data_IF_998125326724
#
_entry.id   IF_998125326724
#
_cell.length_a   1.000
_cell.length_b   1.000
_cell.length_c   1.000
_cell.angle_alpha   90.00
_cell.angle_beta   90.00
_cell.angle_gamma   90.00
#
_symmetry.space_group_name_H-M   'P 1'
#
loop_
_entity.id
_entity.type
_entity.pdbx_description
1 polymer ?
#
# COMPACT_ATOMS: atom_id res chain seq x y z
N UNK A 1 2.76 -11.54 27.68
CA UNK A 1 3.17 -9.84 27.46
C UNK A 1 2.90 -9.55 26.48
N UNK A 2 3.56 -10.07 25.17
CA UNK A 2 3.32 -9.46 23.72
C UNK A 2 2.17 -9.27 23.22
N UNK A 3 0.76 -9.80 23.78
CA UNK A 3 -0.55 -10.08 23.49
C UNK A 3 -1.19 -8.69 24.05
N UNK A 4 -0.51 -8.90 25.14
CA UNK A 4 -1.10 -7.43 25.68
C UNK A 4 -0.75 -5.62 24.92
N UNK A 5 0.66 -5.99 24.65
CA UNK A 5 0.98 -5.18 24.06
C UNK A 5 0.93 -4.73 22.70
N UNK A 6 0.69 -5.59 21.47
CA UNK A 6 -0.19 -5.50 20.73
C UNK A 6 -1.34 -4.93 20.89
N UNK A 7 -2.16 -5.81 21.32
CA UNK A 7 -3.80 -4.92 22.00
C UNK A 7 -3.54 -3.51 22.22
N UNK A 8 -3.03 -3.41 22.78
CA UNK A 8 -2.59 -2.18 23.34
C UNK A 8 -2.22 -1.11 21.92
N UNK A 9 -1.02 -1.53 21.12
CA UNK A 9 -0.88 -1.29 20.05
C UNK A 9 -2.15 -0.79 19.42
N UNK A 10 -3.30 -1.57 18.84
CA UNK A 10 -3.96 -1.40 18.03
C UNK A 10 -5.29 -0.22 19.32
N UNK A 11 -5.03 -0.38 20.35
CA UNK A 11 -5.93 0.27 21.02
C UNK A 11 -5.40 2.19 20.96
N UNK A 12 -3.89 2.20 21.36
CA UNK A 12 -3.49 3.47 21.04
C UNK A 12 -3.25 3.96 19.32
N UNK A 13 -3.67 2.85 18.54
CA UNK A 13 -3.19 3.62 17.35
C UNK A 13 -5.05 3.50 16.91
N UNK A 14 -6.03 3.10 17.54
CA UNK A 14 -7.05 3.89 17.22
C UNK A 14 -7.63 4.94 18.15
N UNK A 15 -7.17 5.53 19.16
CA UNK A 15 -7.00 6.49 19.67
C UNK A 15 -6.02 7.63 19.04
N UNK A 16 -5.52 7.44 18.53
CA UNK A 16 -4.27 8.54 17.93
C UNK A 16 -5.42 8.80 16.54
N UNK A 17 -5.77 7.88 15.83
CA UNK A 17 -6.75 8.13 14.85
C UNK A 17 -8.16 8.97 14.99
N UNK A 18 -8.92 8.68 16.30
CA UNK A 18 -9.62 9.55 17.05
C UNK A 18 -9.24 10.84 17.68
N UNK A 19 -7.94 11.04 17.60
CA UNK A 19 -7.36 12.62 17.71
C UNK A 19 -7.37 13.36 16.67
N UNK A 20 -6.62 12.54 15.51
CA UNK A 20 -6.79 13.23 14.07
C UNK A 20 -7.46 13.51 13.48
N UNK A 21 -9.01 12.98 13.97
CA UNK A 21 -10.50 13.22 13.44
C UNK A 21 -10.59 14.14 12.87
N UNK A 22 -11.59 14.41 12.00
CA UNK A 22 -11.99 15.89 11.88
C UNK A 22 -13.19 16.30 12.39
N UNK A 23 -13.71 15.23 12.55
CA UNK A 23 -15.36 15.65 13.22
C UNK A 23 -15.22 13.91 13.67
N UNK A 24 -15.48 14.03 14.78
CA UNK A 24 -15.43 12.99 16.40
C UNK A 24 -16.56 12.26 16.12
N UNK A 25 -17.94 13.17 16.31
CA UNK A 25 -19.08 12.77 16.17
C UNK A 25 -19.64 12.23 14.94
N UNK A 26 -19.42 12.30 13.99
CA UNK A 26 -19.57 11.44 12.69
C UNK A 26 -19.14 9.91 12.48
N UNK A 27 -18.27 9.37 13.43
CA UNK A 27 -17.40 8.24 13.18
C UNK A 27 -18.25 7.38 13.10
N UNK A 28 -19.06 6.38 11.95
CA UNK A 28 -19.37 5.27 11.87
C UNK A 28 -18.44 4.23 12.89
N UNK A 29 -18.81 3.77 14.54
CA UNK A 29 -18.31 3.20 15.02
C UNK A 29 -18.41 1.47 14.64
N UNK A 30 -19.93 1.16 14.09
CA UNK A 30 -20.31 -0.13 13.43
C UNK A 30 -19.83 -0.26 12.57
N UNK A 31 -19.48 0.54 11.52
CA UNK A 31 -18.32 0.43 10.36
C UNK A 31 -17.03 -0.23 10.50
N UNK A 32 -16.09 1.09 11.75
CA UNK A 32 -15.36 0.79 11.99
C UNK A 32 -14.82 -0.21 12.33
N UNK A 33 -16.01 -0.76 13.52
CA UNK A 33 -15.78 -2.47 14.28
C UNK A 33 -15.81 -3.43 13.14
N UNK A 34 -17.05 -3.31 12.51
CA UNK A 34 -17.12 -4.47 10.97
C UNK A 34 -15.81 -4.70 9.91
N UNK A 35 -15.15 -3.66 9.79
CA UNK A 35 -13.59 -3.37 9.26
C UNK A 35 -12.82 -4.44 9.65
N UNK A 36 -12.87 -3.28 11.10
CA UNK A 36 -11.71 -4.53 11.87
C UNK A 36 -11.65 -6.08 12.12
N UNK A 37 -13.09 -6.17 12.34
CA UNK A 37 -13.39 -8.04 12.81
C UNK A 37 -13.23 -8.26 11.55
N UNK A 38 -13.49 -8.03 10.05
CA UNK A 38 -13.43 -8.98 9.17
C UNK A 38 -12.00 -8.92 8.80
N UNK A 39 -10.93 -7.41 9.24
CA UNK A 39 -9.51 -7.57 8.93
C UNK A 39 -8.40 -8.77 9.71
N UNK A 40 -9.57 -8.86 11.02
CA UNK A 40 -8.67 -10.27 11.68
C UNK A 40 -9.33 -11.61 11.32
N UNK A 41 -10.33 -11.70 10.67
CA UNK A 41 -11.00 -12.68 10.13
C UNK A 41 -9.86 -13.29 9.19
N UNK A 42 -9.62 -12.37 8.05
CA UNK A 42 -9.05 -12.33 7.02
C UNK A 42 -7.60 -12.23 7.28
N UNK A 43 -7.16 -11.97 8.22
CA UNK A 43 -5.05 -11.90 8.74
C UNK A 43 -5.01 -13.29 9.35
N UNK A 44 -5.97 -14.31 10.05
CA UNK A 44 -6.85 -15.71 10.72
C UNK A 44 -6.64 -16.45 9.53
N UNK A 45 -7.10 -16.12 8.90
CA UNK A 45 -7.14 -17.22 7.50
C UNK A 45 -5.93 -17.25 6.76
N UNK A 46 -5.21 -15.92 7.03
CA UNK A 46 -4.24 -16.09 6.03
C UNK A 46 -3.06 -16.57 6.63
N UNK A 47 -2.84 -15.94 8.02
CA UNK A 47 -1.68 -16.61 9.16
C UNK A 47 -1.68 -17.77 9.84
N UNK A 48 -2.65 -18.18 10.53
CA UNK A 48 -3.37 -19.63 11.52
C UNK A 48 -3.85 -20.74 10.89
N UNK A 49 -4.85 -20.19 9.52
CA UNK A 49 -5.67 -21.56 9.29
C UNK A 49 -5.28 -21.79 8.20
N UNK A 50 -5.17 -23.38 7.93
CA UNK A 50 -4.54 -24.26 7.38
C UNK A 50 -4.63 -24.39 6.36
N UNK A 51 -6.23 -24.00 5.45
CA UNK A 51 -6.45 -24.41 4.13
C UNK A 51 -5.98 -22.64 3.91
N UNK A 52 -6.05 -21.60 4.79
CA UNK A 52 -5.81 -20.00 3.65
C UNK A 52 -4.31 -20.11 3.65
N UNK A 53 -3.27 -20.43 4.53
CA UNK A 53 -1.70 -20.81 4.42
C UNK A 53 -1.22 -21.81 2.97
N UNK A 54 -2.53 -23.04 2.86
CA UNK A 54 -2.00 -23.45 1.60
C UNK A 54 -2.40 -22.53 0.21
N UNK A 55 -3.49 -21.99 0.18
CA UNK A 55 -3.87 -21.29 -0.27
C UNK A 55 -3.19 -19.85 -0.48
N UNK A 56 -2.87 -19.26 -0.26
CA UNK A 56 -1.74 -18.22 0.17
C UNK A 56 -0.46 -18.78 -0.22
N UNK A 57 0.15 -20.12 -0.30
CA UNK A 57 1.45 -20.37 -0.45
C UNK A 57 1.33 -20.77 -2.04
N UNK A 58 0.04 -21.28 -2.38
CA UNK A 58 -0.17 -21.68 -4.06
C UNK A 58 -0.01 -20.38 -4.68
N UNK A 59 -1.06 -19.28 -4.59
CA UNK A 59 -0.94 -18.10 -4.89
C UNK A 59 0.69 -17.10 -4.96
N UNK A 60 1.51 -17.62 -3.73
CA UNK A 60 2.59 -17.18 -3.58
C UNK A 60 3.66 -18.07 -4.71
N UNK A 61 3.49 -18.77 -4.73
CA UNK A 61 4.41 -20.10 -6.09
C UNK A 61 3.83 -19.81 -7.09
N UNK A 62 2.62 -19.67 -7.68
CA UNK A 62 1.92 -18.88 -9.06
C UNK A 62 2.56 -17.71 -9.35
N UNK A 63 2.29 -17.08 -8.39
CA UNK A 63 2.87 -14.95 -8.70
C UNK A 63 4.53 -15.48 -8.64
N UNK A 64 5.11 -15.97 -8.16
CA UNK A 64 6.30 -16.00 -8.07
C UNK A 64 6.97 -16.65 -9.22
N UNK A 65 6.27 -17.88 -9.86
CA UNK A 65 6.84 -18.79 -10.83
C UNK A 65 6.31 -17.93 -11.82
N UNK A 66 5.26 -17.02 -12.24
CA UNK A 66 4.42 -16.18 -13.10
C UNK A 66 6.25 -15.34 -13.64
N UNK A 67 6.40 -14.65 -12.24
CA UNK A 67 7.63 -13.09 -12.24
C UNK A 67 8.75 -13.81 -12.75
N UNK A 68 9.03 -14.66 -12.45
CA UNK A 68 10.11 -15.78 -13.26
C UNK A 68 10.28 -15.82 -14.36
N UNK A 69 9.62 -15.52 -15.13
CA UNK A 69 9.08 -15.32 -16.57
C UNK A 69 10.02 -14.42 -17.37
N UNK A 70 9.91 -13.39 -16.47
CA UNK A 70 10.61 -12.02 -16.68
C UNK A 70 12.50 -12.39 -16.60
N UNK A 71 12.68 -13.05 -16.23
CA UNK A 71 14.58 -13.31 -16.30
C UNK A 71 14.76 -13.31 -17.29
N UNK A 72 14.07 -14.33 -18.65
CA UNK A 72 14.03 -14.88 -19.90
C UNK A 72 14.51 -13.46 -20.65
N UNK A 73 13.23 -12.28 -20.67
CA UNK A 73 13.89 -11.06 -21.45
C UNK A 73 14.70 -10.23 -20.97
N UNK A 74 15.27 -10.93 -19.23
CA UNK A 74 16.45 -9.64 -18.51
C UNK A 74 18.06 -10.32 -19.35
N UNK A 75 17.92 -11.63 -19.49
CA UNK A 75 18.63 -12.64 -20.22
C UNK A 75 18.87 -12.06 -21.44
N UNK A 76 18.05 -12.24 -22.49
CA UNK A 76 18.11 -11.82 -24.04
C UNK A 76 18.84 -10.28 -23.78
N UNK A 77 18.33 -9.74 -22.96
CA UNK A 77 19.38 -7.77 -23.14
C UNK A 77 20.47 -7.99 -22.96
N UNK A 78 20.58 -8.27 -21.89
CA UNK A 78 21.79 -8.14 -20.66
C UNK A 78 22.28 -9.20 -20.35
N UNK A 79 22.21 -10.69 -20.96
CA UNK A 79 23.22 -11.48 -20.82
C UNK A 79 23.53 -11.93 -19.61
N UNK A 80 24.81 -12.30 -18.75
CA UNK A 80 25.39 -12.72 -17.62
C UNK A 80 24.78 -11.58 -16.39
N UNK A 81 24.53 -10.35 -17.06
CA UNK A 81 24.41 -9.16 -16.10
C UNK A 81 22.93 -9.67 -15.23
N UNK A 82 21.93 -10.22 -15.83
CA UNK A 82 20.65 -10.98 -15.77
C UNK A 82 20.66 -11.98 -14.52
N UNK A 83 21.51 -12.77 -14.31
CA UNK A 83 21.84 -13.96 -13.45
C UNK A 83 22.57 -13.20 -12.23
N UNK A 84 21.82 -12.84 -11.10
CA UNK A 84 22.82 -12.87 -9.40
C UNK A 84 23.92 -13.89 -9.27
N UNK A 85 23.57 -15.42 -9.88
CA UNK A 85 25.17 -16.30 -9.16
C UNK A 85 26.38 -15.59 -10.05
N UNK A 86 26.26 -14.88 -11.59
CA UNK A 86 27.20 -14.03 -12.14
C UNK A 86 28.43 -13.86 -11.21
N UNK A 87 29.60 -13.67 -12.12
CA UNK A 87 30.76 -13.16 -10.65
C UNK A 87 30.54 -11.40 -10.45
N UNK A 88 29.55 -10.66 -11.76
CA UNK A 88 29.10 -9.56 -11.33
C UNK A 88 28.18 -9.50 -9.76
N UNK A 89 27.87 -10.57 -9.48
CA UNK A 89 26.44 -11.02 -8.72
C UNK A 89 25.38 -9.80 -8.66
N UNK A 90 24.70 -9.32 -7.57
CA UNK A 90 23.48 -8.79 -8.21
C UNK A 90 23.34 -7.78 -8.63
N UNK A 91 22.97 -7.04 -9.73
CA UNK A 91 23.06 -5.52 -10.07
C UNK A 91 21.64 -5.14 -9.95
N UNK A 92 21.07 -4.25 -8.81
CA UNK A 92 19.54 -4.15 -8.78
C UNK A 92 18.85 -3.59 -9.71
N UNK A 93 19.34 -2.51 -10.57
CA UNK A 93 19.17 -1.99 -11.81
C UNK A 93 18.54 -2.72 -12.68
N UNK A 94 19.24 -3.69 -12.89
CA UNK A 94 18.86 -4.99 -13.91
C UNK A 94 17.88 -5.97 -13.47
N UNK A 95 18.22 -6.49 -12.26
CA UNK A 95 17.30 -8.05 -12.01
C UNK A 95 16.09 -7.32 -11.02
N UNK A 96 16.24 -6.05 -10.90
CA UNK A 96 14.85 -5.57 -9.53
C UNK A 96 14.52 -5.03 -10.70
N UNK A 97 14.55 -3.53 -10.88
CA UNK A 97 13.92 -2.57 -11.67
C UNK A 97 13.56 -2.98 -13.02
N UNK A 98 14.88 -3.55 -14.24
CA UNK A 98 14.21 -3.96 -15.19
C UNK A 98 12.91 -5.27 -15.58
N UNK A 99 12.44 -6.05 -14.20
CA UNK A 99 11.47 -7.01 -13.77
C UNK A 99 10.32 -6.14 -13.59
N UNK A 100 10.21 -5.03 -13.40
CA UNK A 100 8.92 -4.28 -13.29
C UNK A 100 8.43 -3.81 -14.84
N UNK A 101 9.35 -3.96 -15.87
CA UNK A 101 8.79 -3.17 -17.47
C UNK A 101 8.31 -5.16 -17.67
N UNK A 102 8.41 -5.95 -17.43
CA UNK A 102 7.68 -7.53 -17.32
C UNK A 102 6.40 -7.64 -16.99
N UNK A 103 6.73 -7.08 -15.68
CA UNK A 103 5.44 -7.24 -14.75
C UNK A 103 4.69 -6.17 -14.91
N UNK A 104 4.81 -5.20 -15.56
CA UNK A 104 3.67 -3.93 -15.72
C UNK A 104 2.83 -4.23 -17.31
N UNK A 105 3.95 -4.81 -18.21
CA UNK A 105 3.55 -6.15 -19.25
C UNK A 105 2.17 -6.74 -19.22
N UNK A 106 2.23 -7.09 -17.84
CA UNK A 106 1.95 -8.30 -17.44
C UNK A 106 0.68 -7.41 -17.29
N UNK A 107 0.22 -6.83 -16.09
CA UNK A 107 -0.72 -6.28 -15.58
C UNK A 107 -1.37 -5.25 -16.25
N UNK A 108 -1.10 -4.86 -17.51
CA UNK A 108 -1.74 -3.85 -18.35
C UNK A 108 -2.51 -5.22 -19.54
N UNK A 109 -1.93 -6.39 -19.90
CA UNK A 109 -2.35 -7.31 -20.84
C UNK A 109 -3.76 -7.92 -19.44
N UNK A 110 -3.44 -8.26 -18.63
CA UNK A 110 -4.77 -8.60 -17.29
C UNK A 110 -5.90 -7.59 -17.21
N UNK A 111 -5.45 -6.40 -17.35
CA UNK A 111 -6.53 -5.55 -17.15
C UNK A 111 -7.23 -5.27 -18.71
N UNK A 112 -6.51 -5.40 -20.06
CA UNK A 112 -6.83 -4.89 -20.74
C UNK A 112 -8.36 -6.16 -21.20
N UNK A 113 -7.69 -7.59 -20.63
CA UNK A 113 -8.31 -8.85 -20.50
C UNK A 113 -9.94 -8.72 -19.44
N UNK A 114 -9.42 -7.42 -18.67
CA UNK A 114 -10.32 -7.56 -17.58
C UNK A 114 -10.61 -8.24 -16.38
N UNK A 115 -9.53 -9.27 -16.43
CA UNK A 115 -9.36 -10.39 -15.63
C UNK A 115 -9.14 -9.23 -14.04
N UNK A 116 -8.47 -8.38 -14.21
CA UNK A 116 -8.05 -7.54 -12.60
C UNK A 116 -9.00 -6.93 -12.42
N UNK A 117 -10.70 -6.21 -14.03
CA UNK A 117 -11.59 -5.19 -13.18
C UNK A 117 -12.54 -6.20 -12.89
N UNK A 118 -12.52 -7.81 -13.20
CA UNK A 118 -13.51 -8.65 -12.57
C UNK A 118 -13.19 -9.23 -11.03
N UNK A 119 -12.22 -9.22 -10.72
CA UNK A 119 -11.27 -9.65 -9.62
C UNK A 119 -11.81 -8.16 -8.31
N UNK A 120 -11.67 -6.96 -8.46
CA UNK A 120 -11.80 -5.78 -8.05
C UNK A 120 -13.42 -6.00 -7.51
N UNK A 121 -14.11 -5.70 -8.96
CA UNK A 121 -15.60 -6.04 -8.83
C UNK A 121 -16.35 -6.41 -7.77
N UNK A 122 -15.91 -8.32 -8.03
CA UNK A 122 -16.36 -8.83 -6.54
C UNK A 122 -16.15 -8.69 -5.46
N UNK A 123 -14.39 -8.67 -4.83
CA UNK A 123 -14.17 -8.54 -3.38
C UNK A 123 -14.87 -7.29 -3.53
N UNK A 124 -14.23 -5.91 -3.80
CA UNK A 124 -15.01 -4.65 -4.02
C UNK A 124 -16.41 -4.40 -3.44
N UNK A 125 -17.24 -5.33 -4.22
CA UNK A 125 -18.78 -5.43 -3.73
C UNK A 125 -18.87 -6.26 -2.63
N UNK A 126 -18.16 -7.25 -2.75
CA UNK A 126 -18.28 -8.04 -1.57
C UNK A 126 -18.11 -7.21 0.15
N UNK A 127 -16.85 -6.22 -0.32
CA UNK A 127 -16.31 -5.46 0.94
C UNK A 127 -17.66 -4.55 1.35
N UNK A 128 -18.15 -3.83 -0.13
CA UNK A 128 -18.92 -2.89 0.01
C UNK A 128 -20.64 -3.18 0.62
N UNK A 129 -20.72 -4.33 0.20
CA UNK A 129 -22.66 -5.22 0.71
C UNK A 129 -22.49 -5.24 2.05
N UNK A 130 -20.95 -5.37 2.91
CA UNK A 130 -20.99 -6.27 4.22
C UNK A 130 -20.86 -5.00 5.20
N UNK A 131 -20.18 -3.50 4.42
CA UNK A 131 -19.68 -2.69 5.20
C UNK A 131 -20.12 -1.61 5.12
N UNK A 132 -21.45 -1.34 3.69
CA UNK A 132 -21.93 -0.45 3.50
C UNK A 132 -21.01 0.72 3.36
N UNK A 133 -20.12 0.53 3.07
CA UNK A 133 -19.70 1.99 1.86
C UNK A 133 -20.10 1.61 0.31
N UNK A 134 -20.12 3.12 -0.09
CA UNK A 134 -20.12 3.50 -1.51
C UNK A 134 -19.70 2.21 -2.40
N UNK A 135 -19.76 1.77 -3.57
CA UNK A 135 -19.18 0.49 -4.64
C UNK A 135 -17.96 1.13 -4.86
N UNK A 136 -18.32 2.78 -5.17
CA UNK A 136 -16.55 3.39 -5.17
C UNK A 136 -15.00 3.49 -4.90
N UNK A 137 -15.92 3.54 -3.34
CA UNK A 137 -14.86 3.78 -2.48
C UNK A 137 -14.80 1.63 -2.14
N UNK A 138 -14.98 1.11 -2.26
CA UNK A 138 -14.88 -0.18 -2.24
C UNK A 138 -13.99 -0.91 -3.35
N UNK A 139 -14.21 -0.50 -4.27
CA UNK A 139 -13.64 -0.53 -5.81
C UNK A 139 -12.38 -0.08 -5.58
N UNK A 140 -12.11 1.27 -5.23
CA UNK A 140 -10.93 1.68 -5.21
C UNK A 140 -9.87 1.05 -4.10
N UNK A 141 -10.47 1.04 -3.19
CA UNK A 141 -9.94 0.52 -1.72
C UNK A 141 -8.91 -1.06 -2.29
N UNK A 142 -10.18 -1.50 -3.21
CA UNK A 142 -9.65 -2.82 -3.57
C UNK A 142 -8.45 -3.30 -4.67
N UNK A 143 -8.75 -1.80 -5.94
CA UNK A 143 -8.39 -1.61 -7.13
C UNK A 143 -6.63 -1.53 -6.36
N UNK A 144 -6.58 -1.09 -5.78
CA UNK A 144 -5.19 -0.54 -4.85
C UNK A 144 -4.45 -1.68 -4.52
N UNK A 145 -4.77 -3.04 -4.11
CA UNK A 145 -4.10 -4.11 -4.08
C UNK A 145 -3.31 -4.56 -5.56
N UNK A 146 -3.74 -4.29 -6.29
CA UNK A 146 -2.83 -4.59 -7.60
C UNK A 146 -2.82 -3.61 -8.17
N UNK A 147 -2.97 -2.54 -8.32
CA UNK A 147 -2.66 -1.17 -9.39
C UNK A 147 -2.12 -0.64 -8.32
N UNK A 148 -1.22 0.45 -8.75
CA UNK A 148 -0.45 1.73 -7.47
C UNK A 148 -1.67 2.80 -7.43
N UNK A 149 -1.01 3.72 -6.84
CA UNK A 149 -1.57 4.74 -6.18
C UNK A 149 -1.85 5.65 -6.91
N UNK A 150 -1.45 5.86 -8.24
CA UNK A 150 -1.80 6.45 -9.29
C UNK A 150 -2.79 6.06 -10.31
N UNK A 151 -2.68 4.61 -10.22
CA UNK A 151 -3.75 3.92 -11.67
C UNK A 151 -5.16 3.48 -11.11
N UNK A 152 -4.92 3.05 -9.61
CA UNK A 152 -6.27 2.80 -9.64
C UNK A 152 -7.45 3.96 -9.34
N UNK A 153 -7.00 5.56 -9.34
CA UNK A 153 -8.07 6.50 -9.52
C UNK A 153 -8.63 6.39 -10.77
N UNK A 154 -7.55 6.00 -11.92
CA UNK A 154 -7.95 6.24 -13.50
C UNK A 154 -9.06 5.52 -13.38
N UNK A 155 -9.60 4.28 -12.62
CA UNK A 155 -10.76 3.23 -12.34
C UNK A 155 -12.13 4.15 -12.27
N UNK A 156 -11.56 5.02 -11.51
CA UNK A 156 -13.00 5.49 -10.79
C UNK A 156 -12.90 7.06 -11.36
N UNK A 157 -12.15 7.26 -12.56
CA UNK A 157 -11.59 8.82 -12.55
C UNK A 157 -12.97 9.75 -13.13
N UNK A 158 -14.24 9.16 -13.67
CA UNK A 158 -15.29 9.30 -14.22
C UNK A 158 -16.47 10.05 -12.41
N UNK A 159 -16.44 8.94 -11.80
CA UNK A 159 -17.00 9.50 -10.40
C UNK A 159 -15.95 10.36 -9.37
N UNK A 160 -14.61 10.96 -9.85
CA UNK A 160 -13.88 11.04 -8.92
C UNK A 160 -14.21 13.08 -8.48
N UNK A 161 -14.98 13.73 -9.79
CA UNK A 161 -15.38 14.60 -9.79
C UNK A 161 -17.06 15.17 -8.59
N UNK A 162 -17.39 13.80 -8.20
CA UNK A 162 -18.53 13.76 -7.38
C UNK A 162 -18.14 13.28 -5.86
N UNK A 163 -17.49 12.86 -5.99
CA UNK A 163 -16.68 11.95 -4.80
C UNK A 163 -16.56 12.87 -3.38
N UNK A 164 -17.10 12.94 -2.56
CA UNK A 164 -17.23 13.43 -0.86
C UNK A 164 -15.69 13.91 -0.91
N UNK A 165 -15.07 14.45 -0.09
CA UNK A 165 -13.74 15.04 0.78
C UNK A 165 -13.60 13.87 1.35
N UNK A 166 -14.56 12.85 2.36
CA UNK A 166 -14.18 11.42 3.02
C UNK A 166 -13.99 9.95 1.56
N UNK A 167 -14.57 10.38 0.61
CA UNK A 167 -14.37 9.47 -0.12
C UNK A 167 -12.67 9.38 -1.64
N UNK A 168 -12.55 11.13 -1.22
CA UNK A 168 -10.61 11.49 -1.62
C UNK A 168 -9.83 10.84 -0.48
N UNK A 169 -10.47 10.91 0.53
CA UNK A 169 -9.25 10.79 1.84
C UNK A 169 -9.17 9.52 1.43
N UNK A 170 -10.15 8.86 1.30
CA UNK A 170 -9.67 6.95 1.23
C UNK A 170 -9.30 6.36 0.12
N UNK A 171 -9.54 7.29 -1.17
CA UNK A 171 -8.58 7.51 -2.60
C UNK A 171 -7.12 7.42 -1.83
N UNK A 172 -6.69 8.53 -1.51
CA UNK A 172 -5.31 8.81 -1.14
C UNK A 172 -4.92 8.00 -0.34
N UNK A 173 -5.76 7.05 1.14
CA UNK A 173 -5.21 6.68 2.04
C UNK A 173 -4.72 5.25 1.56
N UNK A 174 -5.91 4.50 0.86
CA UNK A 174 -6.00 2.90 0.44
C UNK A 174 -4.86 3.50 -0.71
N UNK A 175 -4.28 4.34 -1.95
CA UNK A 175 -3.14 4.65 -2.67
C UNK A 175 -1.97 4.45 -1.71
N UNK A 176 -1.93 5.59 -0.88
CA UNK A 176 -0.41 5.43 -0.18
C UNK A 176 -0.33 4.43 0.76
N UNK A 177 -1.03 3.68 1.26
CA UNK A 177 -1.31 2.54 1.69
C UNK A 177 -1.21 1.02 1.44
N UNK A 178 -1.30 1.31 -0.11
CA UNK A 178 -1.35 0.18 -0.60
C UNK A 178 0.37 -0.56 -1.12
N UNK A 179 0.83 -1.22 -2.16
CA UNK A 179 1.47 -1.76 -3.02
C UNK A 179 1.10 -2.06 -4.29
N UNK A 180 1.13 -1.82 -5.48
CA UNK A 180 0.83 -2.23 -6.99
C UNK A 180 1.63 -3.61 -7.26
N UNK A 181 1.19 -4.29 -7.90
CA UNK A 181 1.58 -6.18 -8.59
C UNK A 181 2.84 -5.75 -9.04
N UNK A 182 3.34 -4.39 -9.80
CA UNK A 182 4.29 -4.34 -10.78
C UNK A 182 5.81 -3.79 -9.61
N UNK A 183 5.63 -3.96 -8.35
CA UNK A 183 6.58 -3.46 -7.41
C UNK A 183 6.97 -4.65 -6.42
N UNK A 184 5.93 -5.61 -6.40
CA UNK A 184 6.23 -6.71 -5.27
C UNK A 184 7.43 -7.50 -5.62
N UNK A 185 8.16 -7.53 -7.29
CA UNK A 185 9.03 -8.10 -7.33
C UNK A 185 9.86 -7.39 -7.32
N UNK A 186 9.80 -6.58 -6.79
CA UNK A 186 10.86 -5.48 -6.43
C UNK A 186 11.57 -5.86 -4.98
N UNK A 187 10.75 -5.76 -4.16
CA UNK A 187 10.56 -6.42 -2.92
C UNK A 187 10.86 -7.62 -2.75
N UNK A 188 10.28 -8.36 -3.18
CA UNK A 188 11.28 -9.92 -3.32
C UNK A 188 12.24 -10.09 -3.80
N UNK A 189 12.72 -9.33 -4.72
CA UNK A 189 14.18 -9.57 -5.30
C UNK A 189 15.60 -9.19 -4.20
N UNK A 190 14.87 -8.25 -3.27
CA UNK A 190 15.45 -7.66 -2.18
C UNK A 190 15.60 -8.78 -0.96
N UNK A 191 14.73 -10.17 -1.24
CA UNK A 191 14.95 -10.98 -0.38
C UNK A 191 13.43 -11.24 1.09
N UNK A 192 12.70 -10.01 0.58
CA UNK A 192 11.58 -10.61 1.36
C UNK A 192 10.34 -11.49 0.63
N UNK A 193 10.45 -12.23 1.34
CA UNK A 193 9.06 -13.38 1.11
C UNK A 193 7.71 -13.03 0.68
N UNK A 194 7.38 -13.73 -0.39
CA UNK A 194 6.57 -12.95 -1.17
C UNK A 194 5.25 -12.94 -0.58
N UNK A 195 4.77 -14.11 0.20
CA UNK A 195 4.05 -13.95 0.99
C UNK A 195 3.67 -13.29 2.07
N UNK A 196 4.78 -12.41 2.56
CA UNK A 196 4.95 -11.58 3.53
C UNK A 196 4.18 -10.17 3.11
N UNK A 197 4.26 -9.93 1.61
CA UNK A 197 3.64 -9.37 0.36
C UNK A 197 2.33 -9.14 0.36
N UNK A 198 1.89 -10.54 0.01
CA UNK A 198 0.84 -10.93 -0.12
C UNK A 198 -0.16 -10.62 1.35
N UNK A 199 0.10 -10.84 1.84
CA UNK A 199 -0.39 -11.02 3.59
C UNK A 199 -0.47 -9.56 3.86
N UNK A 200 0.60 -8.95 3.47
CA UNK A 200 0.25 -6.94 3.70
C UNK A 200 -0.69 -6.35 2.32
N UNK A 201 -0.81 -6.81 1.83
CA UNK A 201 -1.84 -6.11 0.48
C UNK A 201 -2.73 -6.51 0.49
N UNK A 202 -3.48 -8.06 0.80
CA UNK A 202 -4.36 -8.29 1.26
C UNK A 202 -5.19 -7.62 2.41
N UNK A 203 -4.56 -6.64 3.47
CA UNK A 203 -5.22 -6.36 4.67
C UNK A 203 -5.40 -4.73 4.22
N UNK A 204 -4.72 -4.14 3.16
CA UNK A 204 -4.92 -2.90 2.54
C UNK A 204 -6.46 -2.27 2.49
N UNK A 205 -7.34 -3.13 2.12
CA UNK A 205 -8.95 -2.13 1.80
C UNK A 205 -9.09 -2.38 2.93
N UNK A 206 -9.46 -3.30 3.85
CA UNK A 206 -10.18 -3.18 5.08
C UNK A 206 -9.60 -2.00 6.59
N UNK A 207 -8.02 -2.22 6.43
CA UNK A 207 -7.22 -0.90 7.11
C UNK A 207 -7.37 0.49 6.38
N UNK A 208 -7.70 0.24 5.57
CA UNK A 208 -7.65 1.83 4.31
C UNK A 208 -8.91 2.37 4.58
N UNK A 209 -10.16 1.45 4.75
CA UNK A 209 -11.45 1.95 5.02
C UNK A 209 -11.54 2.45 7.17
N UNK A 210 -11.00 1.80 7.81
CA UNK A 210 -10.75 1.58 9.06
C UNK A 210 -10.52 2.74 9.60
N UNK A 211 -9.16 3.58 8.42
CA UNK A 211 -8.36 4.52 8.97
C UNK A 211 -8.88 5.65 8.25
N UNK A 212 -9.32 5.93 6.61
CA UNK A 212 -10.03 6.69 6.38
C UNK A 212 -11.34 7.34 6.97
N UNK A 213 -12.22 6.59 7.28
CA UNK A 213 -13.21 6.92 7.88
C UNK A 213 -13.58 7.43 9.44
N UNK A 214 -11.87 6.84 10.38
CA UNK A 214 -11.84 7.64 11.60
C UNK A 214 -11.27 9.16 11.36
N UNK A 215 -10.03 9.41 10.34
CA UNK A 215 -9.23 10.46 10.03
C UNK A 215 -10.70 11.55 9.44
N UNK A 216 -11.03 11.39 8.59
CA UNK A 216 -12.16 11.97 8.14
C UNK A 216 -13.62 11.07 7.52
N UNK A 217 -14.16 11.42 9.22
CA UNK A 217 -15.77 10.28 8.87
C UNK A 217 -17.00 11.41 7.67
N UNK A 218 -17.44 10.65 7.27
CA UNK A 218 -18.73 10.96 5.86
C UNK A 218 -19.25 11.95 6.63
N UNK A 219 -20.04 12.94 6.34
CA UNK A 219 -20.79 13.82 6.99
C UNK A 219 -22.37 13.20 6.96
N UNK A 220 -23.16 12.85 7.92
CA UNK A 220 -24.67 12.79 7.62
C UNK A 220 -25.00 14.06 7.88
N UNK A 221 -25.51 14.99 7.03
CA UNK A 221 -26.28 16.12 6.91
C UNK A 221 -27.45 16.14 7.57
N UNK A 222 -27.62 17.03 9.12
CA UNK A 222 -28.97 16.90 10.01
C UNK A 222 -30.08 17.38 8.80
N UNK A 223 -30.75 16.60 9.31
CA UNK A 223 -32.50 16.66 8.93
C UNK A 223 -33.05 18.62 8.28
N UNK A 224 -32.23 19.24 9.22
CA UNK A 224 -32.17 20.46 8.79
C UNK A 224 -31.89 21.09 7.15
N UNK A 225 -30.68 20.62 6.87
CA UNK A 225 -30.13 21.11 5.73
C UNK A 225 -30.50 20.50 4.57
N UNK A 226 -31.72 21.09 4.09
CA UNK A 226 -32.32 20.15 2.50
C UNK A 226 -31.44 20.96 1.59
N UNK A 227 -30.54 21.66 1.53
CA UNK A 227 -29.49 21.70 -0.09
C UNK A 227 -28.70 20.58 0.29
N UNK A 228 -27.89 20.28 1.49
CA UNK A 228 -27.36 18.76 1.68
C UNK A 228 -27.66 17.78 1.72
N UNK A 229 -28.49 17.70 1.91
CA UNK A 229 -29.84 16.46 1.27
C UNK A 229 -30.05 16.09 0.14
N UNK A 230 -29.98 16.71 -0.91
CA UNK A 230 -30.21 16.70 -2.46
C UNK A 230 -28.91 16.86 -3.03
N UNK A 231 -27.63 17.26 -2.52
CA UNK A 231 -26.46 16.82 -2.61
C UNK A 231 -25.73 15.41 -1.93
N UNK A 232 -26.26 14.99 -0.85
CA UNK A 232 -26.22 13.86 -0.38
C UNK A 232 -26.62 12.57 -1.32
N UNK A 233 -28.52 12.63 -2.06
CA UNK A 233 -29.29 12.12 -2.64
C UNK A 233 -28.62 11.82 -4.61
N UNK A 234 -27.73 13.03 -4.58
CA UNK A 234 -27.50 12.73 -5.88
C UNK A 234 -26.09 11.90 -5.64
N UNK A 235 -25.36 11.91 -4.66
CA UNK A 235 -24.17 11.44 -4.26
C UNK A 235 -24.19 9.91 -3.88
N UNK A 236 -25.27 9.76 -2.78
CA UNK A 236 -25.81 8.15 -2.83
C UNK A 236 -26.31 7.94 -4.11
N UNK A 237 -26.84 8.39 -4.72
CA UNK A 237 -27.75 7.77 -6.77
C UNK A 237 -26.17 7.92 -7.38
N UNK A 238 -24.84 8.34 -7.08
CA UNK A 238 -24.23 8.37 -7.76
C UNK A 238 -23.35 7.33 -7.45
N UNK A 239 -23.02 6.65 -6.09
CA UNK A 239 -22.41 5.37 -5.50
C UNK A 239 -22.99 4.80 -5.90
N UNK A 240 -24.62 4.49 -5.66
CA UNK A 240 -25.63 3.54 -6.09
C UNK A 240 -25.46 3.22 -7.25
N UNK A 241 -24.74 3.70 -8.89
CA UNK A 241 -24.79 2.99 -10.14
C UNK A 241 -23.35 2.32 -9.99
N UNK A 242 -23.94 1.50 -10.63
CA UNK A 242 -23.16 0.01 -10.92
C UNK A 242 -21.89 0.61 -11.61
N UNK A 243 -20.58 0.80 -10.73
CA UNK A 243 -18.70 0.95 -11.66
C UNK A 243 -18.87 0.25 -12.64
N UNK A 244 -19.08 0.78 -13.66
CA UNK A 244 -18.47 0.19 -15.13
C UNK A 244 -16.80 0.62 -15.22
N UNK A 245 -16.10 -0.35 -15.33
CA UNK A 245 -14.83 -0.35 -15.72
C UNK A 245 -14.66 -0.30 -16.93
N UNK A 246 -13.49 0.61 -17.82
CA UNK A 246 -13.38 0.58 -18.60
C UNK A 246 -12.26 -0.13 -18.54
N UNK A 247 -11.84 -1.64 -19.09
CA UNK A 247 -10.86 -2.50 -19.24
C UNK A 247 -9.86 -1.87 -20.27
N UNK A 248 -10.12 -1.46 -21.25
CA UNK A 248 -9.59 -1.23 -22.44
C UNK A 248 -9.26 0.01 -22.74
N UNK A 249 -9.32 1.08 -21.49
CA UNK A 249 -9.19 2.11 -22.00
C UNK A 249 -8.76 3.32 -23.62
N UNK A 250 -7.72 3.98 -23.73
CA UNK A 250 -7.50 4.09 -25.06
C UNK A 250 -6.64 2.62 -25.71
N UNK A 251 -6.56 1.81 -25.27
CA UNK A 251 -6.11 0.92 -25.86
C UNK A 251 -6.94 -0.07 -27.29
N UNK A 252 -6.25 0.12 -28.39
CA UNK A 252 -6.55 -0.24 -29.80
C UNK A 252 -6.87 -1.85 -29.41
N UNK A 253 -5.60 -2.82 -29.19
CA UNK A 253 -5.91 -4.02 -28.77
C UNK A 253 -4.73 -4.50 -27.51
N UNK A 254 -4.69 -5.90 -27.53
CA UNK A 254 -3.82 -6.26 -26.45
C UNK A 254 -2.69 -6.21 -26.36
N UNK A 255 -2.13 -6.35 -27.78
CA UNK A 255 -0.43 -5.70 -28.35
C UNK A 255 -0.01 -4.51 -27.55
N UNK A 256 -1.20 -3.23 -28.04
CA UNK A 256 -0.90 -2.11 -27.55
C UNK A 256 -0.67 -1.89 -26.07
N UNK A 257 -2.07 -2.54 -25.43
CA UNK A 257 -1.73 -2.16 -24.10
C UNK A 257 -0.39 -3.54 -23.07
N UNK A 258 -0.08 -4.11 -23.89
CA UNK A 258 1.29 -5.26 -23.50
C UNK A 258 2.12 -3.73 -23.57
N UNK A 259 2.33 -3.09 -24.94
CA UNK A 259 3.26 -1.90 -25.15
C UNK A 259 3.00 -0.97 -24.15
N UNK A 260 2.42 -0.49 -23.64
CA UNK A 260 2.00 0.55 -23.16
C UNK A 260 2.35 0.39 -21.59
N UNK A 261 1.56 -0.94 -21.38
CA UNK A 261 2.67 -1.83 -19.89
C UNK A 261 4.44 -1.48 -19.58
N UNK A 262 4.54 -2.11 -20.79
CA UNK A 262 6.34 -2.08 -20.54
C UNK A 262 7.33 -0.37 -20.33
N UNK A 263 5.98 0.41 -21.51
CA UNK A 263 6.57 1.97 -21.42
C UNK A 263 6.03 2.27 -19.81
N UNK A 264 5.35 2.51 -19.52
CA UNK A 264 4.93 2.47 -18.09
C UNK A 264 6.20 2.12 -16.95
N UNK A 265 6.54 0.29 -17.48
CA UNK A 265 7.11 -0.30 -16.40
C UNK A 265 8.57 0.03 -16.62
N UNK A 266 8.95 0.84 -17.54
CA UNK A 266 10.12 1.42 -17.78
C UNK A 266 10.61 2.47 -17.00
N UNK A 267 9.20 3.82 -17.08
CA UNK A 267 9.30 4.99 -17.05
C UNK A 267 9.07 5.03 -15.40
N UNK A 268 8.47 3.88 -14.47
CA UNK A 268 8.99 3.90 -13.14
C UNK A 268 9.80 3.07 -12.90
N UNK A 269 10.56 1.96 -13.84
CA UNK A 269 11.87 1.45 -13.19
C UNK A 269 13.30 2.83 -12.92
N UNK A 270 12.96 3.47 -14.36
CA UNK A 270 13.86 4.64 -14.11
C UNK A 270 13.42 5.49 -13.15
N UNK A 271 12.19 5.99 -12.90
CA UNK A 271 11.57 7.02 -11.62
C UNK A 271 12.47 6.27 -10.38
N UNK A 272 12.07 5.18 -9.84
CA UNK A 272 12.80 4.42 -8.72
C UNK A 272 14.35 4.71 -9.18
N UNK A 273 15.17 4.21 -9.97
CA UNK A 273 16.36 4.45 -10.08
C UNK A 273 16.97 5.59 -9.79
N UNK A 274 16.10 6.60 -10.52
CA UNK A 274 16.88 8.35 -9.98
C UNK A 274 16.08 8.51 -8.63
N UNK A 275 15.30 8.14 -8.07
CA UNK A 275 14.90 8.38 -7.01
C UNK A 275 15.90 7.53 -5.88
N UNK A 276 16.34 6.44 -6.07
CA UNK A 276 17.07 5.30 -5.23
C UNK A 276 18.69 6.34 -4.99
N UNK A 277 19.32 6.63 -6.25
CA UNK A 277 20.31 6.83 -6.36
C UNK A 277 20.27 8.62 -5.65
N UNK A 278 19.57 9.66 -5.71
CA UNK A 278 18.86 11.05 -5.07
C UNK A 278 19.19 11.11 -4.01
N UNK A 279 18.05 9.84 -3.11
CA UNK A 279 18.10 9.42 -1.95
C UNK A 279 18.79 9.39 -0.80
N UNK A 280 19.72 8.44 -1.82
CA UNK A 280 20.79 7.36 -0.84
C UNK A 280 21.76 8.33 -0.78
N UNK A 281 22.30 9.31 -2.15
CA UNK A 281 23.39 9.65 -1.96
C UNK A 281 23.03 11.13 -0.88
N UNK A 282 21.97 11.62 -0.88
CA UNK A 282 21.64 12.93 0.27
C UNK A 282 21.63 12.04 1.62
N UNK A 283 20.99 10.77 1.78
CA UNK A 283 21.49 10.36 3.04
C UNK A 283 22.78 10.21 3.22
N UNK A 284 23.29 9.79 2.99
CA UNK A 284 25.27 9.60 2.89
C UNK A 284 25.44 10.87 3.19
N UNK A 285 25.28 11.79 2.42
CA UNK A 285 25.27 13.12 2.80
C UNK A 285 25.00 13.63 4.08
N UNK A 286 23.86 13.56 4.72
CA UNK A 286 23.30 14.02 6.19
C UNK A 286 23.84 12.64 6.97
N UNK A 287 24.37 12.35 6.41
CA UNK A 287 24.80 10.74 7.79
C UNK A 287 26.26 11.24 7.70
N UNK A 288 27.09 11.86 6.94
CA UNK A 288 28.34 12.43 6.86
C UNK A 288 28.76 13.90 7.85
N UNK A 289 27.04 14.51 7.60
CA UNK A 289 26.92 15.94 8.38
C UNK A 289 26.69 15.48 9.77
N UNK A 290 26.33 14.33 10.45
CA UNK A 290 25.78 13.83 11.64
C UNK A 290 27.10 12.99 12.11
N UNK A 291 27.63 12.59 11.64
CA UNK A 291 29.00 11.91 11.68
C UNK A 291 29.86 12.46 12.71
N UNK A 292 29.81 14.04 11.98
CA UNK A 292 30.51 15.05 13.09
C UNK A 292 30.28 14.85 14.54
N UNK A 293 29.12 14.71 14.66
CA UNK A 293 28.48 14.40 16.21
C UNK A 293 28.40 12.56 16.73
N UNK A 294 28.86 12.39 16.00
CA UNK A 294 28.96 10.56 16.41
C UNK A 294 27.62 9.90 16.29
N UNK A 295 26.73 10.46 15.27
CA UNK A 295 25.02 9.75 15.05
C UNK A 295 24.89 9.63 14.06
N UNK A 296 23.69 9.04 13.57
CA UNK A 296 23.49 8.95 12.10
C UNK A 296 21.90 9.11 11.86
N UNK A 297 21.70 9.28 10.88
CA UNK A 297 19.96 9.27 10.45
C UNK A 297 19.44 8.21 11.14
N UNK A 298 19.07 7.23 10.77
CA UNK A 298 19.26 6.10 11.16
C UNK A 298 18.75 5.59 12.73
N UNK A 299 19.85 6.47 13.58
CA UNK A 299 19.70 6.48 15.05
C UNK A 299 18.47 7.16 15.07
N UNK A 300 18.92 8.39 14.44
CA UNK A 300 17.48 9.67 14.91
C UNK A 300 16.02 8.82 14.63
N UNK A 301 16.32 8.37 13.36
CA UNK A 301 14.53 7.84 12.92
C UNK A 301 14.41 6.47 13.80
N UNK A 302 15.37 5.75 14.09
CA UNK A 302 14.92 4.64 15.37
C UNK A 302 14.47 5.30 16.68
N UNK A 303 14.97 6.21 17.48
CA UNK A 303 14.35 6.91 18.59
C UNK A 303 12.95 7.27 18.51
N UNK A 304 13.00 8.09 17.07
CA UNK A 304 11.48 8.87 16.92
C UNK A 304 10.31 8.16 17.04
N UNK A 305 10.47 7.03 16.30
CA UNK A 305 9.72 5.69 15.90
C UNK A 305 9.65 4.89 17.14
N UNK A 306 10.48 4.85 17.99
CA UNK A 306 10.66 3.60 19.00
C UNK A 306 9.36 3.49 20.06
N UNK A 307 8.36 4.61 19.75
CA UNK A 307 6.98 4.24 20.41
C UNK A 307 6.10 3.53 19.75
N UNK A 308 6.11 3.56 18.34
CA UNK A 308 5.79 2.80 17.52
C UNK A 308 5.89 1.44 17.44
N UNK A 309 7.81 0.76 17.40
CA UNK A 309 8.53 -0.38 17.47
C UNK A 309 8.14 -0.89 18.58
N UNK A 310 7.87 -0.01 19.46
CA UNK A 310 7.32 -0.68 21.14
C UNK A 310 6.24 -1.07 20.82
N UNK A 311 4.70 -0.40 20.63
CA UNK A 311 3.33 -1.17 20.62
C UNK A 311 3.62 -2.06 19.69
N UNK A 312 4.63 -2.14 18.50
CA UNK A 312 4.70 -3.63 17.75
C UNK A 312 4.65 -4.61 18.47
N UNK A 313 5.06 -4.82 20.04
CA UNK A 313 5.25 -5.77 20.74
C UNK A 313 6.25 -7.30 20.14
N UNK A 314 7.09 -6.58 19.53
CA UNK A 314 8.65 -7.33 19.12
C UNK A 314 9.57 -7.78 20.36
N UNK A 315 10.24 -8.20 19.85
CA UNK A 315 11.27 -8.57 21.20
C UNK A 315 12.49 -7.29 21.09
N UNK A 316 12.72 -7.14 22.62
CA UNK A 316 13.55 -6.02 22.93
C UNK A 316 14.93 -5.72 21.82
N UNK A 317 15.46 -6.77 21.23
CA UNK A 317 15.95 -5.93 20.36
C UNK A 317 15.95 -5.30 18.97
N UNK A 318 15.11 -6.18 18.65
CA UNK A 318 13.92 -5.84 17.37
C UNK A 318 13.26 -4.72 17.38
N UNK A 319 13.08 -3.97 18.59
CA UNK A 319 11.98 -2.61 18.25
C UNK A 319 13.01 -1.43 17.56
N UNK A 320 14.29 -0.94 18.28
CA UNK A 320 14.66 -0.27 17.40
C UNK A 320 15.04 0.06 15.59
N UNK A 321 15.34 -1.44 15.49
CA UNK A 321 15.04 -2.04 14.55
C UNK A 321 14.27 -1.77 13.31
N UNK A 322 12.54 -1.95 14.24
CA UNK A 322 11.78 -1.55 13.55
C UNK A 322 11.44 -0.71 13.26
N UNK A 323 11.84 0.49 14.46
CA UNK A 323 11.47 2.04 14.62
C UNK A 323 12.06 2.37 13.20
N UNK A 324 13.28 1.97 13.08
CA UNK A 324 14.53 2.44 12.19
C UNK A 324 13.67 2.51 10.67
N UNK A 325 13.41 1.37 10.32
CA UNK A 325 12.32 1.06 9.41
C UNK A 325 11.21 1.92 8.86
N UNK A 326 10.75 1.77 9.92
CA UNK A 326 9.39 2.74 9.94
C UNK A 326 9.37 4.18 9.38
N UNK A 327 10.86 4.86 10.11
CA UNK A 327 11.48 5.94 9.79
C UNK A 327 11.61 6.14 8.13
N UNK A 328 12.73 5.06 8.09
CA UNK A 328 13.10 5.27 6.94
C UNK A 328 12.24 4.60 5.46
N UNK A 329 10.80 4.38 5.59
CA UNK A 329 9.87 3.82 5.08
C UNK A 329 9.46 5.58 4.85
N UNK A 330 8.63 5.90 6.08
CA UNK A 330 8.20 7.61 6.22
C UNK A 330 8.79 8.76 5.90
N UNK A 331 10.06 8.89 5.77
CA UNK A 331 10.60 9.92 5.56
C UNK A 331 11.96 9.74 4.33
N UNK A 332 11.60 8.46 3.93
CA UNK A 332 12.65 8.39 2.81
C UNK A 332 11.97 7.53 1.26
N UNK A 333 11.52 5.88 1.45
CA UNK A 333 10.72 5.66 0.72
C UNK A 333 10.71 3.80 1.88
N UNK A 334 9.95 3.34 0.97
CA UNK A 334 9.33 2.04 1.06
C UNK A 334 10.73 0.80 0.63
N UNK A 335 10.79 1.04 -0.63
CA UNK A 335 12.14 0.42 -1.43
C UNK A 335 13.53 0.43 -0.58
N UNK A 336 13.79 1.90 0.03
CA UNK A 336 15.25 1.64 1.21
C UNK A 336 14.98 0.78 2.05
N UNK A 337 13.53 1.22 2.92
CA UNK A 337 13.53 0.45 4.12
C UNK A 337 13.46 -1.18 4.11
N UNK A 338 13.01 -1.65 2.78
CA UNK A 338 12.70 -3.34 2.13
C UNK A 338 14.06 -3.32 1.95
N UNK A 339 15.08 -2.66 1.56
CA UNK A 339 16.65 -2.92 0.91
C UNK A 339 17.21 -3.26 2.24
N UNK A 340 17.09 -2.39 3.37
CA UNK A 340 17.53 -2.61 4.62
C UNK A 340 16.99 -4.03 5.32
N UNK A 341 15.77 -3.91 5.14
CA UNK A 341 15.15 -5.28 6.14
C UNK A 341 15.39 -6.81 5.66
N UNK A 342 15.37 -6.63 4.04
CA UNK A 342 15.93 -7.99 3.28
C UNK A 342 16.98 -8.93 3.61
N UNK A 343 18.38 -8.18 3.86
CA UNK A 343 19.72 -8.91 4.07
C UNK A 343 19.37 -8.99 6.14
N UNK A 344 18.62 -8.72 6.99
CA UNK A 344 18.30 -8.62 8.46
C UNK A 344 17.00 -9.86 8.65
N UNK A 345 16.77 -10.55 7.50
CA UNK A 345 15.44 -11.51 7.77
C UNK A 345 15.94 -12.93 8.05
N UNK A 346 17.52 -13.08 7.81
CA UNK A 346 17.53 -14.24 8.11
C UNK A 346 18.21 -14.58 9.58
N UNK A 347 18.55 -13.85 10.33
CA UNK A 347 18.27 -13.15 11.86
C UNK A 347 17.46 -12.90 12.71
N UNK A 348 16.29 -12.91 12.20
CA UNK A 348 14.63 -12.25 12.84
C UNK A 348 14.06 -13.72 12.86
N UNK A 349 13.18 -13.24 14.14
CA UNK A 349 11.86 -14.37 14.24
C UNK A 349 10.99 -14.03 13.46
N UNK A 350 9.99 -15.43 12.55
CA UNK A 350 9.20 -15.29 12.17
C UNK A 350 8.32 -14.21 11.91
N UNK A 351 7.42 -13.92 13.40
CA UNK A 351 7.24 -12.63 13.83
C UNK A 351 7.48 -11.42 13.66
N UNK A 352 9.28 -11.71 14.08
CA UNK A 352 9.66 -9.81 13.75
C UNK A 352 9.50 -9.76 12.22
N UNK A 353 10.19 -10.96 11.62
CA UNK A 353 10.21 -10.51 9.88
C UNK A 353 9.25 -10.49 9.57
N UNK A 354 7.91 -10.95 9.14
CA UNK A 354 6.39 -10.89 9.09
C UNK A 354 6.19 -9.47 9.44
N UNK A 355 5.67 -8.71 10.96
CA UNK A 355 5.71 -7.67 11.00
C UNK A 355 6.27 -6.23 10.40
N UNK A 356 7.64 -6.64 10.60
CA UNK A 356 8.09 -5.86 10.09
C UNK A 356 8.20 -5.39 7.96
N UNK A 357 7.55 -6.21 7.73
CA UNK A 357 7.77 -6.65 6.31
C UNK A 357 5.90 -5.89 6.17
N UNK A 358 4.99 -6.77 6.98
CA UNK A 358 3.62 -5.82 6.55
C UNK A 358 4.02 -4.31 7.18
N UNK A 359 4.27 -3.67 7.83
CA UNK A 359 4.58 -2.36 8.32
C UNK A 359 5.13 -1.72 7.44
N UNK A 360 6.02 -2.16 6.44
CA UNK A 360 6.89 -1.51 5.07
C UNK A 360 5.53 -1.80 4.07
N UNK A 361 4.91 -2.55 3.82
CA UNK A 361 3.86 -2.08 2.82
C UNK A 361 3.71 -0.66 2.60
N UNK A 362 3.25 -0.66 1.19
CA UNK A 362 2.46 0.62 1.14
C UNK A 362 3.97 1.91 0.73
N UNK A 363 2.98 2.79 0.01
CA UNK A 363 3.56 3.94 -0.84
C UNK A 363 3.79 5.12 0.32
N UNK A 364 3.56 5.07 1.42
CA UNK A 364 3.27 6.11 2.07
C UNK A 364 4.71 7.06 2.78
N UNK A 365 4.71 7.32 1.97
CA UNK A 365 6.50 8.60 2.15
C UNK A 365 6.11 10.29 1.64
N UNK A 366 6.87 11.07 1.70
CA UNK A 366 6.46 12.36 1.63
C UNK A 366 6.56 12.53 -0.36
N UNK A 367 7.27 11.60 -0.93
CA UNK A 367 7.49 12.21 -2.50
C UNK A 367 6.04 11.44 -2.97
N UNK A 368 5.13 10.38 -2.30
CA UNK A 368 4.05 10.03 -2.67
C UNK A 368 2.97 10.72 -2.43
N UNK A 369 3.02 11.95 -1.68
CA UNK A 369 2.60 13.21 -1.39
C UNK A 369 1.90 13.82 -3.04
N UNK A 370 3.37 14.43 -3.55
CA UNK A 370 3.53 15.14 -4.76
C UNK A 370 2.77 13.93 -5.96
N UNK A 371 2.93 12.68 -6.35
CA UNK A 371 2.77 11.83 -7.06
C UNK A 371 1.17 11.58 -6.77
N UNK A 372 0.99 11.39 -5.75
CA UNK A 372 -1.08 11.23 -5.82
C UNK A 372 -1.75 12.25 -5.92
N UNK A 373 -0.97 14.13 -5.62
CA UNK A 373 -1.78 15.40 -5.78
C UNK A 373 -1.52 15.35 -7.83
N UNK A 374 -0.56 14.78 -8.07
CA UNK A 374 -0.27 15.04 -9.78
C UNK A 374 -1.15 14.27 -10.66
N UNK A 375 -0.44 12.56 -10.08
CA UNK A 375 -1.31 11.50 -10.82
C UNK A 375 -3.05 11.89 -10.80
N UNK A 376 -3.47 12.26 -9.87
CA UNK A 376 -4.77 11.91 -9.54
C UNK A 376 -5.42 13.48 -10.55
N UNK A 377 -4.83 14.27 -10.55
CA UNK A 377 -5.19 16.20 -10.55
C UNK A 377 -4.96 15.70 -12.25
N UNK A 378 -4.37 14.94 -12.86
CA UNK A 378 -4.48 14.58 -14.53
C UNK A 378 -6.03 14.45 -15.13
N UNK A 379 -6.56 13.33 -14.37
CA UNK A 379 -7.80 13.19 -14.32
C UNK A 379 -9.41 13.86 -13.48
N UNK A 380 -8.93 14.40 -12.81
CA UNK A 380 -9.83 15.39 -11.97
C UNK A 380 -8.92 16.66 -11.77
N UNK A 381 -9.13 17.54 -12.82
CA UNK A 381 -7.94 18.64 -12.10
C UNK A 381 -8.89 20.09 -11.07
N UNK A 382 -9.81 19.48 -11.27
CA UNK A 382 -11.06 20.18 -9.94
C UNK A 382 -10.87 20.17 -8.85
N UNK A 383 -10.28 19.12 -8.38
CA UNK A 383 -10.09 18.65 -7.10
C UNK A 383 -8.48 18.76 -6.54
N UNK A 384 -8.02 19.06 -7.58
CA UNK A 384 -6.21 19.07 -7.00
C UNK A 384 -5.91 19.90 -5.72
N UNK A 385 -6.79 21.27 -5.62
CA UNK A 385 -6.92 21.70 -4.13
C UNK A 385 -7.23 20.87 -2.86
N UNK A 386 -8.34 20.21 -2.74
CA UNK A 386 -9.00 18.92 -2.06
C UNK A 386 -7.57 17.84 -1.76
N UNK A 387 -6.90 17.15 -3.08
CA UNK A 387 -5.88 16.47 -3.01
C UNK A 387 -4.75 17.06 -1.94
N UNK A 388 -4.38 18.17 -2.27
CA UNK A 388 -3.48 19.27 -1.65
C UNK A 388 -3.49 18.87 -0.34
N UNK A 389 -4.69 19.80 0.09
CA UNK A 389 -4.94 19.87 1.30
C UNK A 389 -5.18 18.49 2.08
N UNK A 390 -5.59 17.69 2.10
CA UNK A 390 -5.87 16.16 2.41
C UNK A 390 -4.44 15.08 2.43
N UNK A 391 -3.66 15.50 1.42
CA UNK A 391 -2.20 14.80 1.19
C UNK A 391 -1.52 13.98 1.97
N UNK A 392 -1.46 14.76 3.10
CA UNK A 392 -0.60 14.79 4.68
C UNK A 392 -1.19 14.01 5.26
N UNK A 393 -2.67 14.09 5.79
CA UNK A 393 -3.66 13.49 6.66
C UNK A 393 -3.39 11.92 5.70
N UNK A 394 -3.77 11.73 4.24
CA UNK A 394 -3.34 10.69 3.42
C UNK A 394 -2.22 10.22 3.94
N UNK A 395 -1.29 10.64 3.39
CA UNK A 395 0.25 9.92 3.99
C UNK A 395 0.19 9.47 5.24
N UNK A 396 -0.08 10.02 6.13
CA UNK A 396 -0.26 9.37 7.57
C UNK A 396 -0.92 8.37 7.73
N UNK A 397 -2.29 8.50 7.46
CA UNK A 397 -2.95 7.47 7.23
C UNK A 397 -2.55 6.25 6.46
N UNK A 398 -1.86 6.42 5.24
CA UNK A 398 -0.92 5.30 4.77
C UNK A 398 -0.61 4.60 5.55
N UNK A 399 0.52 5.38 6.08
CA UNK A 399 1.43 4.93 6.71
C UNK A 399 0.69 4.18 8.07
N UNK A 400 -0.24 4.70 8.71
CA UNK A 400 -1.12 3.83 9.73
C UNK A 400 -2.06 2.83 9.62
N UNK A 401 -1.91 2.58 8.11
CA UNK A 401 -2.81 1.59 7.71
C UNK A 401 -1.54 -0.31 7.48
N UNK A 402 -0.62 0.04 7.35
CA UNK A 402 0.31 -0.97 7.48
C UNK A 402 0.53 -1.01 8.93
N UNK A 403 1.01 -0.10 9.65
CA UNK A 403 1.13 -0.08 11.10
C UNK A 403 -0.09 -1.21 11.78
N UNK A 404 -1.44 -0.40 11.32
CA UNK A 404 -2.37 -1.81 11.88
C UNK A 404 -2.54 -2.91 11.68
N UNK A 405 -2.53 -3.10 9.93
CA UNK A 405 -2.05 -4.54 9.70
C UNK A 405 -1.50 -5.31 10.42
N UNK A 406 0.20 -4.75 10.40
CA UNK A 406 1.06 -5.73 11.11
C UNK A 406 0.82 -5.80 12.47
N UNK A 407 0.20 -4.97 13.55
CA UNK A 407 -0.35 -4.85 14.37
C UNK A 407 -1.28 -6.38 14.58
N UNK A 408 -2.56 -6.26 13.88
CA UNK A 408 -3.33 -7.60 13.62
C UNK A 408 -2.75 -8.66 13.34
N UNK A 409 -1.76 -8.38 12.48
CA UNK A 409 -1.21 -9.98 12.27
C UNK A 409 -0.34 -10.16 13.52
N UNK A 410 0.21 -9.44 13.72
CA UNK A 410 0.85 -9.43 15.20
C UNK A 410 0.19 -9.98 16.52
N UNK A 411 -0.88 -9.77 16.67
CA UNK A 411 -1.68 -10.32 17.82
C UNK A 411 -2.51 -11.94 17.47
N UNK A 412 -2.82 -11.79 15.97
CA UNK A 412 -2.89 -13.55 15.65
C UNK A 412 -1.78 -14.29 15.79
N UNK A 413 -0.19 -13.95 15.55
CA UNK A 413 0.29 -14.88 15.67
C UNK A 413 0.90 -15.40 16.79
N UNK A 414 0.64 -14.13 17.75
CA UNK A 414 0.73 -14.25 19.39
C UNK A 414 0.06 -15.14 19.91
N UNK A 415 -1.51 -15.11 19.62
CA UNK A 415 -2.55 -16.03 20.13
C UNK A 415 -2.50 -17.65 19.34
#
# INVERSE_FOLDING_TARGET
>A
MTILINALGIVILLGALYLLSSNKKDINKKLIIKALLIQFVVAFLLVKFPLGRIALQKVSDVVTNVLSYGKEGLGFLFGPLADAGAPTGMIFAIQVLGNIIFISALVGALYYLGIIGFIVKIIGGAIGSVLGTSKVESFVAVANMFLGQTESPILVAKYLKDMSQSEIMLVLISGMGSMSATVLMGYAGMGIPMEYLLIGGALVPLGSIVVSKMILPEVVPSLADQDLQDDLAQAEAAASKEVKIDNKGDNANLIAAISQGANDGLNMALGIGASLIAIISLVALVNGLLGVFGISLEQILSYVFAPIGFLMGLPKQDILTASQLLGSKLVLNEFIAFGQLGPMLSGLSYRSGLMMAISLCGFANISSMGICISGISVFCPEKRNVLAKLAFKGMLGGFLVSVLSSLVVGLIIAI
#
